data_IF_375873749921
#
_entry.id   IF_375873749921
#
_cell.length_a   1.000
_cell.length_b   1.000
_cell.length_c   1.000
_cell.angle_alpha   90.00
_cell.angle_beta   90.00
_cell.angle_gamma   90.00
#
_symmetry.space_group_name_H-M   'P 1'
#
loop_
_entity.id
_entity.type
_entity.pdbx_description
1 polymer ?
#
# COMPACT_ATOMS: atom_id res chain seq x y z
N UNK A 1 -24.02 5.72 -9.70
CA UNK A 1 -23.20 6.21 -10.58
C UNK A 1 -22.25 5.12 -10.72
N UNK A 2 -21.91 4.43 -12.04
CA UNK A 2 -21.15 3.46 -12.25
C UNK A 2 -19.83 3.73 -12.45
N UNK A 3 -18.65 3.20 -12.07
CA UNK A 3 -17.41 3.53 -12.25
C UNK A 3 -17.07 3.30 -13.26
N UNK A 4 -15.94 3.97 -13.80
CA UNK A 4 -15.33 3.87 -15.40
C UNK A 4 -14.36 3.47 -15.52
N UNK A 5 -13.53 2.48 -16.31
CA UNK A 5 -12.11 2.05 -16.74
C UNK A 5 -11.05 2.75 -16.84
N UNK A 6 -11.42 4.14 -17.26
CA UNK A 6 -10.74 5.49 -17.15
C UNK A 6 -9.81 5.78 -15.77
N UNK A 7 -11.03 5.47 -14.97
CA UNK A 7 -10.58 5.76 -13.36
C UNK A 7 -10.27 4.39 -12.56
N UNK A 8 -9.68 3.51 -13.60
CA UNK A 8 -8.83 2.79 -13.15
C UNK A 8 -7.42 2.57 -13.04
N UNK A 9 -7.14 1.83 -11.99
CA UNK A 9 -5.55 1.88 -11.48
C UNK A 9 -4.59 0.72 -12.56
N UNK A 10 -5.23 0.16 -13.19
CA UNK A 10 -4.64 -1.23 -13.68
C UNK A 10 -4.70 -0.52 -15.40
N UNK A 11 -5.01 0.89 -15.98
CA UNK A 11 -4.62 1.05 -17.15
C UNK A 11 -3.50 1.73 -17.03
N UNK A 12 -2.20 1.76 -18.20
CA UNK A 12 -1.13 1.79 -18.36
C UNK A 12 -1.20 3.18 -19.82
N UNK A 13 -1.83 4.29 -19.50
CA UNK A 13 -1.60 5.62 -20.80
C UNK A 13 -0.59 5.72 -21.40
N UNK A 14 0.67 5.03 -21.34
CA UNK A 14 1.58 5.32 -22.29
C UNK A 14 1.67 4.24 -23.40
N UNK A 15 1.11 2.66 -23.18
CA UNK A 15 0.67 1.70 -24.25
C UNK A 15 -1.00 2.18 -24.45
N UNK A 16 -0.86 2.99 -25.57
CA UNK A 16 -1.69 3.43 -26.37
C UNK A 16 -2.19 2.60 -27.58
N UNK A 17 -2.98 2.56 -28.36
CA UNK A 17 -3.27 1.92 -29.35
C UNK A 17 -4.47 2.81 -29.87
N UNK A 18 -4.47 2.43 -31.76
CA UNK A 18 -5.42 3.72 -32.15
C UNK A 18 -5.31 4.95 -31.72
N UNK A 19 -4.31 5.83 -31.66
CA UNK A 19 -4.18 6.57 -31.39
C UNK A 19 -4.55 7.48 -30.27
N UNK A 20 -4.59 6.31 -29.23
CA UNK A 20 -5.00 7.03 -27.71
C UNK A 20 -6.49 6.50 -27.49
N UNK A 21 -7.26 6.05 -28.13
CA UNK A 21 -8.75 5.74 -28.24
C UNK A 21 -9.01 4.46 -27.10
N UNK A 22 -7.70 3.43 -27.17
CA UNK A 22 -7.97 2.17 -26.01
C UNK A 22 -6.52 2.65 -25.39
N UNK A 23 -6.40 2.22 -24.55
CA UNK A 23 -5.43 1.80 -23.05
C UNK A 23 -5.13 0.37 -22.85
N UNK A 24 -3.97 0.07 -22.75
CA UNK A 24 -3.72 -1.09 -21.96
C UNK A 24 -3.99 -1.58 -20.90
N UNK A 25 -4.79 -2.65 -20.33
CA UNK A 25 -5.30 -2.54 -19.00
C UNK A 25 -4.14 -4.07 -18.44
N UNK A 26 -3.00 -3.17 -17.79
CA UNK A 26 -2.28 -4.63 -17.22
C UNK A 26 -2.42 -5.69 -16.11
N UNK A 27 -3.97 -5.59 -15.65
CA UNK A 27 -4.27 -6.86 -15.07
C UNK A 27 -5.40 -7.56 -15.68
N UNK A 28 -6.23 -7.51 -16.70
CA UNK A 28 -6.79 -7.82 -17.77
C UNK A 28 -6.28 -8.47 -18.76
N UNK A 29 -5.06 -7.76 -19.19
CA UNK A 29 -4.35 -8.04 -20.58
C UNK A 29 -4.35 -8.10 -21.75
N UNK A 30 -5.37 -6.85 -21.87
CA UNK A 30 -6.19 -6.30 -23.23
C UNK A 30 -6.34 -4.85 -22.81
N UNK A 31 -6.56 -4.12 -24.15
CA UNK A 31 -7.20 -2.72 -24.52
C UNK A 31 -8.06 -2.48 -24.26
N UNK A 32 -8.78 -1.53 -22.89
CA UNK A 32 -10.05 -0.74 -22.95
C UNK A 32 -10.22 0.36 -23.29
N UNK A 33 -11.60 0.99 -23.32
CA UNK A 33 -11.57 2.23 -23.82
C UNK A 33 -11.92 2.98 -22.20
N UNK A 34 -11.05 4.09 -21.63
CA UNK A 34 -11.16 4.48 -20.48
C UNK A 34 -13.04 5.04 -20.38
N UNK A 35 -13.47 5.63 -21.49
CA UNK A 35 -14.94 5.84 -20.81
C UNK A 35 -16.02 4.20 -20.65
N UNK A 36 -15.75 3.12 -20.92
CA UNK A 36 -16.56 2.27 -20.85
C UNK A 36 -16.88 1.96 -19.15
N UNK A 37 -17.59 1.27 -18.56
CA UNK A 37 -18.04 0.88 -17.40
C UNK A 37 -17.11 0.11 -16.55
N UNK A 38 -16.48 0.22 -15.67
CA UNK A 38 -15.50 -0.55 -15.19
C UNK A 38 -16.02 -1.60 -15.26
N UNK A 39 -15.04 -3.50 -15.01
CA UNK A 39 -15.30 -4.44 -14.38
C UNK A 39 -15.09 -4.60 -13.13
N UNK A 40 -15.57 -5.53 -12.44
CA UNK A 40 -15.59 -6.28 -11.31
C UNK A 40 -14.41 -6.47 -10.29
N UNK A 41 -13.59 -6.15 -11.11
CA UNK A 41 -12.15 -5.99 -10.74
C UNK A 41 -11.10 -4.54 -10.58
N UNK A 42 -12.37 -3.50 -10.66
CA UNK A 42 -11.82 -2.26 -10.16
C UNK A 42 -10.94 -1.68 -9.13
N UNK A 43 -10.28 -1.12 -9.41
CA UNK A 43 -9.18 0.26 -8.24
C UNK A 43 -9.54 1.53 -8.53
N UNK A 44 -10.02 2.51 -7.76
CA UNK A 44 -9.86 3.72 -8.51
C UNK A 44 -8.73 4.44 -8.75
N UNK A 45 -8.76 5.35 -9.63
CA UNK A 45 -7.57 6.25 -9.75
C UNK A 45 -7.99 7.51 -9.27
N UNK A 46 -6.97 7.78 -7.71
CA UNK A 46 -7.07 9.01 -7.56
C UNK A 46 -7.30 8.35 -5.88
N UNK A 47 -7.24 7.09 -5.55
CA UNK A 47 -6.23 6.59 -4.22
C UNK A 47 -4.77 7.33 -4.07
N UNK A 48 -4.84 7.90 -3.21
CA UNK A 48 -3.15 8.02 -2.74
C UNK A 48 -2.43 6.36 -2.47
N UNK A 49 -2.08 6.05 -3.34
CA UNK A 49 -1.22 4.97 -3.71
C UNK A 49 -0.23 4.54 -2.84
N UNK A 50 0.04 3.83 -2.07
CA UNK A 50 0.95 3.94 -1.01
C UNK A 50 0.48 3.67 0.83
N UNK A 51 -0.72 4.29 1.19
CA UNK A 51 -1.05 4.18 2.60
C UNK A 51 -1.94 2.96 2.96
N UNK A 52 -1.71 1.76 2.37
CA UNK A 52 -2.60 0.69 2.57
C UNK A 52 -2.71 0.56 4.35
N UNK A 53 -1.25 0.61 4.80
CA UNK A 53 -0.95 0.01 6.36
C UNK A 53 -1.08 1.23 6.78
N UNK A 54 -1.09 2.32 6.77
CA UNK A 54 -0.81 3.42 7.14
C UNK A 54 -2.54 3.58 7.91
N UNK A 55 -3.64 3.48 6.83
CA UNK A 55 -4.83 3.66 6.80
C UNK A 55 -5.16 2.50 7.57
N UNK A 56 -4.70 0.93 7.72
CA UNK A 56 -5.83 -0.02 8.32
C UNK A 56 -5.14 0.35 9.68
N UNK A 57 -3.57 0.89 10.18
CA UNK A 57 -3.10 1.54 11.68
C UNK A 57 -3.96 2.22 11.93
N UNK A 58 -4.46 3.02 11.48
CA UNK A 58 -5.46 4.12 11.87
C UNK A 58 -6.93 3.52 12.52
N UNK A 59 -7.32 3.28 11.11
CA UNK A 59 -8.69 2.46 11.44
C UNK A 59 -8.99 1.51 12.67
N UNK A 60 -7.69 0.75 12.79
CA UNK A 60 -7.30 -0.60 13.54
C UNK A 60 -7.53 -0.07 15.34
N UNK A 61 -6.96 1.02 15.16
CA UNK A 61 -6.30 1.52 16.41
C UNK A 61 -7.41 2.95 17.02
N UNK A 62 -8.23 3.43 15.84
CA UNK A 62 -8.98 4.53 16.32
C UNK A 62 -8.58 5.91 16.13
N UNK A 63 -7.88 5.57 15.64
CA UNK A 63 -6.93 7.32 15.49
C UNK A 63 -7.52 8.40 14.81
N UNK A 64 -7.44 9.86 15.18
CA UNK A 64 -7.98 10.64 15.28
C UNK A 64 -7.53 11.13 13.91
N UNK A 65 -8.88 11.68 12.83
CA UNK A 65 -8.46 12.03 11.67
C UNK A 65 -7.43 13.33 11.48
N UNK A 66 -6.50 13.81 12.22
CA UNK A 66 -6.45 15.32 11.95
C UNK A 66 -4.24 14.04 12.45
N UNK A 67 -4.68 13.48 13.55
CA UNK A 67 -3.68 12.20 13.62
C UNK A 67 -2.91 11.65 12.36
N UNK A 68 -4.32 10.54 11.94
CA UNK A 68 -3.76 9.93 10.54
C UNK A 68 -3.18 11.01 9.00
N UNK A 69 -4.13 12.00 9.26
CA UNK A 69 -3.37 13.02 8.49
C UNK A 69 -2.07 13.21 8.68
N UNK A 70 -1.26 13.51 9.40
CA UNK A 70 -0.22 14.02 9.36
C UNK A 70 0.80 12.63 9.39
N UNK A 71 0.46 11.28 9.46
CA UNK A 71 1.17 10.12 9.13
C UNK A 71 1.15 10.04 7.59
N UNK A 72 0.14 10.10 6.90
CA UNK A 72 -0.24 10.21 5.41
C UNK A 72 0.46 11.53 4.66
N UNK A 73 0.66 12.75 5.37
CA UNK A 73 1.21 13.82 4.66
C UNK A 73 3.39 13.00 4.64
N UNK A 74 3.02 12.92 5.76
CA UNK A 74 5.17 12.33 5.88
C UNK A 74 4.97 11.13 4.82
N UNK A 75 4.16 10.29 4.42
CA UNK A 75 4.09 8.94 3.59
C UNK A 75 4.28 9.67 2.47
N UNK A 76 3.51 11.37 2.21
CA UNK A 76 3.45 11.83 0.65
C UNK A 76 4.94 11.92 0.45
N UNK A 77 5.54 12.82 1.53
CA UNK A 77 6.54 13.29 1.26
C UNK A 77 7.79 12.24 0.64
N UNK A 78 8.26 11.40 1.25
CA UNK A 78 8.48 10.04 0.92
C UNK A 78 8.07 9.82 -0.67
N UNK A 79 7.16 9.25 -0.76
CA UNK A 79 6.35 9.05 -2.09
C UNK A 79 6.67 10.35 -3.07
N UNK A 80 7.13 11.22 -2.77
CA UNK A 80 6.83 12.21 -4.22
C UNK A 80 8.35 12.91 -3.95
N UNK A 81 8.96 12.96 -3.04
CA UNK A 81 10.30 13.41 -3.09
C UNK A 81 11.43 12.46 -3.45
N UNK A 82 11.50 12.80 -4.79
CA UNK A 82 12.76 11.87 -6.11
C UNK A 82 14.03 12.64 -5.74
N UNK A 83 14.85 11.61 -4.93
CA UNK A 83 15.95 11.85 -4.71
C UNK A 83 17.04 10.66 -5.53
N UNK A 84 18.33 11.09 -5.98
CA UNK A 84 18.81 10.09 -6.83
C UNK A 84 18.97 9.16 -5.98
N UNK A 85 19.53 9.26 -4.56
CA UNK A 85 19.96 7.78 -3.75
C UNK A 85 18.04 6.90 -3.29
N UNK A 86 16.76 7.96 -3.81
CA UNK A 86 15.71 6.96 -4.02
C UNK A 86 15.33 6.35 -5.05
N UNK A 87 15.97 6.06 -6.21
CA UNK A 87 15.64 5.98 -7.83
C UNK A 87 14.48 4.37 -7.54
N UNK A 88 15.51 3.83 -6.95
CA UNK A 88 15.01 2.17 -6.30
C UNK A 88 13.77 2.12 -6.10
N UNK A 89 12.90 3.38 -5.23
CA UNK A 89 12.17 3.21 -4.34
C UNK A 89 10.82 3.45 -4.95
N UNK A 90 10.75 3.81 -6.29
CA UNK A 90 10.12 3.71 -7.31
C UNK A 90 9.44 2.52 -7.69
N UNK A 91 10.17 0.88 -7.16
CA UNK A 91 10.11 -0.19 -8.03
C UNK A 91 9.78 -0.97 -6.72
N UNK A 92 10.05 -0.12 -5.26
CA UNK A 92 9.27 -0.86 -3.84
C UNK A 92 7.83 -0.68 -4.36
N UNK A 93 7.77 0.83 -4.22
CA UNK A 93 6.02 1.49 -4.26
C UNK A 93 5.44 0.49 -5.35
N UNK A 94 5.81 0.47 -5.87
CA UNK A 94 5.42 -0.76 -7.24
C UNK A 94 5.07 -1.57 -6.58
N UNK A 95 5.69 -2.44 -5.71
CA UNK A 95 5.45 -3.33 -5.43
C UNK A 95 4.43 -3.68 -4.01
N UNK A 96 4.73 -2.81 -3.43
CA UNK A 96 3.95 -2.09 -2.07
C UNK A 96 2.48 -2.11 -2.59
N UNK A 97 2.34 -1.36 -3.44
CA UNK A 97 0.87 -1.24 -4.52
C UNK A 97 0.28 -2.42 -4.76
N UNK A 98 1.00 -3.86 -4.78
CA UNK A 98 0.21 -4.82 -5.25
C UNK A 98 0.32 -5.57 -3.72
N UNK A 99 1.27 -5.68 -2.63
CA UNK A 99 1.28 -6.71 -1.54
C UNK A 99 0.38 -5.48 -0.44
N UNK A 100 0.15 -4.16 -0.35
CA UNK A 100 -0.19 -3.40 0.91
C UNK A 100 -1.55 -3.75 1.12
N UNK A 101 -2.18 -3.92 0.03
CA UNK A 101 -4.05 -4.11 0.02
C UNK A 101 -3.98 -5.37 0.55
N UNK A 102 -3.08 -6.34 0.08
CA UNK A 102 -3.59 -7.95 0.44
C UNK A 102 -3.01 -8.15 1.87
N UNK A 103 -1.80 -7.55 2.21
CA UNK A 103 -1.32 -7.40 4.24
C UNK A 103 -2.59 -6.41 4.63
N UNK A 104 -3.40 -5.69 4.34
CA UNK A 104 -4.09 -5.07 4.97
C UNK A 104 -5.22 -5.48 5.05
N UNK A 105 -5.79 -6.76 4.12
CA UNK A 105 -6.87 -7.45 4.01
C UNK A 105 -6.78 -8.42 5.35
N UNK A 106 -5.70 -8.92 5.40
CA UNK A 106 -4.99 -9.91 6.28
C UNK A 106 -5.02 -8.96 7.58
N UNK A 107 -4.84 -8.17 7.77
CA UNK A 107 -4.51 -7.57 9.17
C UNK A 107 -5.78 -7.42 9.72
N UNK A 108 -6.31 -6.27 9.12
CA UNK A 108 -8.30 -6.58 9.37
C UNK A 108 -8.94 -7.55 9.92
N UNK A 109 -8.37 -8.91 9.52
CA UNK A 109 -9.03 -10.06 9.93
C UNK A 109 -8.42 -10.64 10.40
N UNK A 110 -7.56 -10.46 11.43
CA UNK A 110 -6.35 -11.49 12.05
C UNK A 110 -7.18 -10.53 13.59
N UNK A 111 -7.18 -11.64 14.04
CA UNK A 111 -7.53 -11.71 15.52
C UNK A 111 -6.70 -10.80 16.88
N UNK A 112 -5.64 -10.56 16.50
CA UNK A 112 -4.25 -9.74 16.83
C UNK A 112 -4.31 -8.53 16.55
N UNK A 113 -5.21 -8.11 15.45
CA UNK A 113 -4.79 -6.89 14.67
C UNK A 113 -4.09 -5.79 15.46
N UNK A 114 -4.98 -5.62 16.77
CA UNK A 114 -4.82 -4.56 17.66
C UNK A 114 -3.35 -4.18 17.87
N UNK A 115 -2.75 -5.72 18.77
CA UNK A 115 -1.31 -5.55 18.70
C UNK A 115 -0.64 -5.34 17.34
N UNK A 116 -0.87 -6.10 16.76
CA UNK A 116 0.14 -5.79 15.38
C UNK A 116 -0.07 -4.28 14.97
N UNK A 117 -1.07 -3.80 14.77
CA UNK A 117 -1.36 -2.10 14.35
C UNK A 117 -0.33 -1.16 15.31
N UNK A 118 -0.78 -1.54 16.72
CA UNK A 118 0.34 -0.52 17.78
C UNK A 118 1.75 -1.45 17.39
N UNK A 119 2.15 -2.47 17.27
CA UNK A 119 3.53 -2.69 17.22
C UNK A 119 4.13 -1.61 15.13
N UNK A 120 3.45 -1.79 14.23
CA UNK A 120 2.77 -1.46 12.91
C UNK A 120 3.13 0.46 13.88
N UNK A 121 2.59 0.83 14.22
CA UNK A 121 2.86 2.19 14.79
C UNK A 121 4.04 2.76 15.58
N UNK A 122 4.53 2.10 16.51
CA UNK A 122 5.16 2.49 17.56
C UNK A 122 6.92 2.05 17.31
N UNK A 123 7.25 0.56 16.13
CA UNK A 123 8.07 0.43 16.13
C UNK A 123 8.41 0.83 14.69
N UNK A 124 7.32 1.22 13.78
CA UNK A 124 8.33 2.11 12.20
C UNK A 124 7.14 2.94 11.57
N UNK A 125 6.05 3.51 11.79
CA UNK A 125 5.29 4.38 11.36
C UNK A 125 5.70 5.98 12.13
N UNK A 126 6.11 5.82 13.28
CA UNK A 126 6.05 6.66 14.20
C UNK A 126 7.67 7.29 14.33
N UNK A 127 8.33 5.79 14.10
CA UNK A 127 10.10 6.20 13.55
C UNK A 127 10.11 6.79 12.04
N UNK A 128 9.55 6.48 10.76
CA UNK A 128 9.34 6.89 9.77
C UNK A 128 9.06 8.28 9.35
N UNK A 129 8.25 9.15 10.38
CA UNK A 129 7.74 10.22 10.52
C UNK A 129 9.43 11.45 11.11
N UNK A 130 9.85 10.49 12.11
CA UNK A 130 10.56 11.17 12.66
C UNK A 130 11.73 11.20 11.76
N UNK A 131 12.24 10.09 10.78
CA UNK A 131 13.17 9.90 9.68
C UNK A 131 12.58 11.58 8.72
N UNK A 132 11.28 11.54 8.44
CA UNK A 132 11.16 12.32 7.14
C UNK A 132 11.32 13.64 7.83
N UNK A 133 11.07 13.97 9.30
CA UNK A 133 11.44 15.08 9.56
C UNK A 133 12.26 15.76 9.74
N UNK A 134 13.77 15.25 9.71
CA UNK A 134 14.88 14.97 9.48
C UNK A 134 15.76 15.06 8.58
N UNK A 135 15.16 15.20 7.56
CA UNK A 135 15.23 14.88 5.82
C UNK A 135 16.07 13.41 5.90
N UNK A 136 16.23 12.58 6.44
CA UNK A 136 16.19 11.03 6.46
C UNK A 136 15.51 10.04 5.19
N UNK A 137 15.44 10.52 4.34
CA UNK A 137 13.91 9.49 3.86
C UNK A 137 14.42 8.47 3.12
N UNK A 138 15.81 8.18 2.79
CA UNK A 138 16.48 6.81 2.38
C UNK A 138 15.86 6.00 3.66
N UNK A 139 16.44 6.49 4.74
CA UNK A 139 16.37 5.40 5.89
C UNK A 139 14.84 5.51 6.21
N UNK A 140 13.82 6.42 6.30
CA UNK A 140 12.49 6.15 6.28
C UNK A 140 11.81 5.56 5.46
N UNK A 141 12.40 4.93 3.82
CA UNK A 141 12.04 4.21 3.09
C UNK A 141 12.67 2.82 3.29
N UNK A 142 13.64 2.59 3.55
CA UNK A 142 14.20 1.43 3.81
C UNK A 142 13.54 0.69 5.44
N UNK A 143 12.68 1.38 6.41
CA UNK A 143 11.93 1.17 7.10
C UNK A 143 10.30 1.01 7.06
N UNK A 144 10.03 1.63 5.54
CA UNK A 144 8.95 1.47 5.81
C UNK A 144 8.55 -0.29 4.93
N UNK A 145 9.52 -0.14 4.15
CA UNK A 145 10.05 -1.50 3.14
C UNK A 145 10.07 -2.40 4.34
N UNK A 146 10.77 -2.83 5.27
CA UNK A 146 10.96 -3.17 6.36
C UNK A 146 10.13 -3.47 6.84
N UNK A 147 9.25 -2.93 7.16
CA UNK A 147 7.60 -3.28 7.36
C UNK A 147 6.96 -3.95 6.88
N UNK A 148 6.73 -3.64 5.64
CA UNK A 148 6.08 -4.28 4.40
C UNK A 148 6.62 -5.70 4.34
N UNK A 149 7.57 -5.70 4.17
CA UNK A 149 7.91 -7.27 4.07
C UNK A 149 8.06 -7.91 5.19
N UNK A 150 8.00 -7.27 7.10
CA UNK A 150 8.16 -8.48 7.69
C UNK A 150 6.58 -8.75 8.05
N UNK A 151 5.66 -8.08 7.97
CA UNK A 151 4.18 -8.07 7.51
C UNK A 151 3.83 -9.20 6.38
N UNK A 152 4.43 -8.97 4.97
CA UNK A 152 4.38 -10.08 3.94
C UNK A 152 4.89 -11.21 4.46
N UNK A 153 6.14 -11.50 5.32
CA UNK A 153 6.37 -12.27 5.51
C UNK A 153 5.43 -13.72 6.67
N UNK A 154 5.10 -12.10 7.20
CA UNK A 154 3.81 -13.19 8.68
C UNK A 154 2.75 -13.62 7.92
N UNK A 155 2.41 -12.64 7.07
CA UNK A 155 0.85 -13.70 6.52
C UNK A 155 1.00 -14.02 5.25
N UNK A 156 1.99 -14.23 4.27
CA UNK A 156 2.25 -15.08 2.98
C UNK A 156 3.40 -15.82 2.83
N UNK A 157 4.54 -15.77 4.01
CA UNK A 157 5.48 -16.84 4.21
C UNK A 157 4.74 -18.37 5.14
N UNK A 158 4.41 -18.86 4.72
CA UNK A 158 4.24 -20.37 5.47
C UNK A 158 5.81 -20.84 5.85
N UNK A 159 6.03 -20.70 6.94
CA UNK A 159 6.75 -21.36 7.86
C UNK A 159 6.41 -22.79 7.60
N UNK A 160 7.28 -23.78 6.77
CA UNK A 160 6.95 -24.91 7.02
C UNK A 160 7.89 -25.05 8.45
N UNK A 161 6.71 -25.98 9.21
CA UNK A 161 6.81 -26.43 10.58
C UNK A 161 6.44 -25.63 11.11
N UNK A 162 5.32 -25.34 12.96
CA UNK A 162 4.82 -26.80 13.51
C UNK A 162 3.61 -26.52 13.98
N UNK A 163 2.45 -26.37 14.59
CA UNK A 163 1.18 -26.16 15.11
C UNK A 163 1.44 -26.00 16.42
N UNK A 164 0.73 -24.62 16.36
CA UNK A 164 0.74 -24.07 17.91
C UNK A 164 -0.58 -23.73 18.09
N UNK A 165 -1.53 -25.42 18.52
CA UNK A 165 -2.61 -25.23 19.30
C UNK A 165 -2.01 -24.64 20.64
N UNK A 166 -2.74 -23.19 20.43
CA UNK A 166 -2.29 -22.78 22.10
C UNK A 166 -3.88 -23.46 22.59
N UNK A 167 -3.32 -24.26 23.04
CA UNK A 167 -4.48 -24.63 24.31
C UNK A 167 -5.15 -23.84 25.32
N UNK A 168 -6.73 -23.81 25.00
CA UNK A 168 -7.29 -23.03 26.18
C UNK A 168 -7.12 -24.08 27.16
N UNK A 169 -7.33 -23.37 28.23
CA UNK A 169 -7.53 -23.84 29.80
C UNK A 169 -6.30 -24.36 30.41
#
# INVERSE_FOLDING_TARGET
>A
MANRCGDCDFLNYRDTKWGGDKVWCNYKGYYVKPGEVACDNYTYKGHRYGRYLITATCKILNIDNEKCKKLYDAFDIVRDEKTPETENMYDMIKGYDIVGPQIATKLFNDSFKEEIAYSMLNDYILPCLTLVQNGSYLEAVNLYDDMTMTLYNFYFKKEDNLPLTRKKD
#
